data_IF_178245966151
#
_entry.id   IF_178245966151
#
_cell.length_a   1.000
_cell.length_b   1.000
_cell.length_c   1.000
_cell.angle_alpha   90.00
_cell.angle_beta   90.00
_cell.angle_gamma   90.00
#
_symmetry.space_group_name_H-M   'P 1'
#
loop_
_entity.id
_entity.type
_entity.pdbx_description
1 polymer ?
#
# COMPACT_ATOMS: atom_id res chain seq x y z
N UNK A 1 1.38 37.60 12.99
CA UNK A 1 -0.23 37.08 13.00
C UNK A 1 -0.80 36.72 11.95
N UNK A 2 -0.54 35.54 11.36
CA UNK A 2 -0.89 35.61 9.59
C UNK A 2 -1.49 34.28 9.17
N UNK A 3 -2.26 33.06 10.45
CA UNK A 3 -2.57 31.75 10.48
C UNK A 3 -3.75 31.94 10.68
N UNK A 4 -4.73 32.76 10.88
CA UNK A 4 -5.85 32.43 11.40
C UNK A 4 -6.74 32.24 9.97
N UNK A 5 -6.78 32.93 9.04
CA UNK A 5 -7.64 32.80 7.84
C UNK A 5 -7.17 31.45 7.10
N UNK A 6 -6.57 30.50 7.36
CA UNK A 6 -6.25 29.27 7.02
C UNK A 6 -6.68 28.69 7.95
N UNK A 7 -6.74 28.70 8.85
CA UNK A 7 -7.32 27.75 9.80
C UNK A 7 -9.68 27.56 9.90
N UNK A 8 -9.93 29.22 9.79
CA UNK A 8 -11.17 29.35 9.32
C UNK A 8 -11.57 29.14 8.56
N UNK A 9 -10.83 28.96 7.01
CA UNK A 9 -10.96 28.24 5.66
C UNK A 9 -10.95 26.51 5.74
N UNK A 10 -10.25 26.23 6.56
CA UNK A 10 -10.26 24.77 6.83
C UNK A 10 -11.07 24.07 7.46
N UNK A 11 -11.81 25.05 8.09
CA UNK A 11 -12.70 24.35 9.47
C UNK A 11 -14.08 24.73 8.76
N UNK A 12 -14.35 25.56 7.66
CA UNK A 12 -15.35 25.96 6.93
C UNK A 12 -15.62 24.74 6.09
N UNK A 13 -14.30 24.14 5.04
CA UNK A 13 -14.27 23.25 3.98
C UNK A 13 -14.81 22.13 4.76
N UNK A 14 -14.63 21.81 6.02
CA UNK A 14 -14.71 20.39 6.77
C UNK A 14 -16.54 20.56 7.59
N UNK A 15 -16.87 21.91 7.40
CA UNK A 15 -18.34 21.62 7.69
C UNK A 15 -19.34 21.67 7.18
N UNK A 16 -18.92 21.85 5.68
CA UNK A 16 -19.67 21.97 5.04
C UNK A 16 -20.20 20.39 3.95
N UNK A 17 -19.48 19.65 4.65
CA UNK A 17 -19.62 18.15 3.97
C UNK A 17 -21.13 17.84 4.54
N UNK A 18 -21.76 17.83 3.66
CA UNK A 18 -23.18 17.62 4.10
C UNK A 18 -23.18 15.98 4.43
N UNK A 19 -23.58 15.87 5.84
CA UNK A 19 -23.59 14.32 6.72
C UNK A 19 -24.90 13.89 5.68
N UNK A 20 -24.42 13.50 4.36
CA UNK A 20 -25.63 12.35 3.64
C UNK A 20 -25.24 11.04 4.22
N UNK A 21 -26.10 10.55 4.97
CA UNK A 21 -25.82 9.37 5.21
C UNK A 21 -24.98 8.72 4.01
N UNK A 22 -23.98 8.33 4.60
CA UNK A 22 -23.32 7.07 3.69
C UNK A 22 -24.12 6.06 3.97
N UNK A 23 -24.29 5.56 3.22
CA UNK A 23 -25.38 4.46 2.74
C UNK A 23 -24.60 3.46 3.02
N UNK A 24 -24.23 2.49 4.03
CA UNK A 24 -23.04 1.59 3.89
C UNK A 24 -23.75 -0.08 2.55
N UNK A 25 -23.53 0.26 1.52
CA UNK A 25 -23.88 -0.28 0.34
C UNK A 25 -23.58 -1.92 0.20
N UNK A 26 -22.72 -2.18 1.19
CA UNK A 26 -22.00 -3.91 1.05
C UNK A 26 -20.88 -3.85 2.10
N UNK A 27 -20.40 -4.59 2.34
CA UNK A 27 -19.30 -5.43 3.03
C UNK A 27 -18.06 -5.99 2.37
N UNK A 28 -17.45 -6.17 2.16
CA UNK A 28 -16.05 -7.82 1.50
C UNK A 28 -15.41 -7.39 2.39
N UNK A 29 -14.86 -8.60 2.42
CA UNK A 29 -13.25 -9.23 3.12
C UNK A 29 -12.59 -10.21 2.12
N UNK A 30 -11.27 -9.76 1.53
CA UNK A 30 -10.46 -10.39 0.84
C UNK A 30 -9.41 -10.83 1.27
N UNK A 31 -8.48 -11.20 -0.33
CA UNK A 31 -7.06 -11.65 0.48
C UNK A 31 -6.15 -10.78 -1.07
N UNK A 32 -5.18 -10.31 -0.91
CA UNK A 32 -4.51 -10.07 -2.02
C UNK A 32 -3.11 -10.23 -1.71
N UNK A 33 -2.42 -10.26 -2.84
CA UNK A 33 -0.63 -10.88 -3.44
C UNK A 33 -0.19 -10.52 -4.96
N UNK A 34 1.07 -9.91 -4.53
CA UNK A 34 1.57 -9.46 -5.55
C UNK A 34 3.22 -9.03 -5.44
N UNK A 35 3.47 -8.08 -5.96
CA UNK A 35 5.14 -7.57 -6.09
C UNK A 35 5.18 -5.98 -6.38
N UNK A 36 5.99 -5.64 -4.96
CA UNK A 36 6.46 -4.51 -5.45
C UNK A 36 7.35 -4.21 -6.09
N UNK A 37 7.52 -3.23 -7.20
CA UNK A 37 8.71 -3.52 -8.41
C UNK A 37 8.84 -2.15 -8.38
N UNK A 38 10.60 -1.58 -8.53
CA UNK A 38 10.89 -0.20 -9.04
C UNK A 38 11.40 0.50 -7.78
N UNK A 39 11.60 -0.29 -6.62
CA UNK A 39 11.55 0.31 -5.07
C UNK A 39 13.04 1.08 -5.04
N UNK A 40 12.66 2.47 -5.11
CA UNK A 40 13.59 3.35 -5.08
C UNK A 40 13.83 4.11 -3.35
N UNK A 41 14.66 3.80 -3.07
CA UNK A 41 14.97 4.48 -1.39
C UNK A 41 16.23 4.98 -1.03
N UNK A 42 16.24 6.59 -1.32
CA UNK A 42 17.97 7.05 -0.79
C UNK A 42 18.32 6.64 0.25
N UNK A 43 17.99 6.13 1.58
CA UNK A 43 18.53 5.71 2.51
C UNK A 43 19.16 4.40 2.48
N UNK A 44 18.96 3.48 1.01
CA UNK A 44 19.43 2.53 0.50
C UNK A 44 20.68 2.83 -0.13
N UNK A 45 20.91 3.76 -0.68
CA UNK A 45 21.86 4.12 -1.62
C UNK A 45 23.08 3.93 -1.44
N UNK A 46 23.85 4.13 -0.27
CA UNK A 46 24.91 3.85 0.56
C UNK A 46 25.83 2.47 0.15
N UNK A 47 24.48 1.34 0.05
CA UNK A 47 25.24 0.21 0.26
C UNK A 47 25.52 -0.03 -1.53
N UNK A 48 26.53 -1.00 -1.09
CA UNK A 48 27.29 -0.85 -2.60
C UNK A 48 26.04 -1.96 -3.84
N UNK A 49 25.85 -3.06 -3.14
CA UNK A 49 24.71 -3.85 -3.74
C UNK A 49 23.41 -3.65 -3.84
N UNK A 50 22.71 -1.95 -3.55
CA UNK A 50 21.48 -1.67 -3.77
C UNK A 50 20.71 -1.65 -5.02
N UNK A 51 21.21 -1.46 -6.16
CA UNK A 51 20.32 -1.19 -7.53
C UNK A 51 19.88 -2.09 -8.32
N UNK A 52 20.64 -3.67 -8.29
CA UNK A 52 19.53 -4.93 -8.70
C UNK A 52 19.05 -5.37 -7.68
N UNK A 53 19.13 -5.39 -6.31
CA UNK A 53 18.50 -5.69 -4.74
C UNK A 53 17.16 -5.33 -4.73
N UNK A 54 16.56 -4.06 -4.84
CA UNK A 54 15.47 -3.52 -4.43
C UNK A 54 14.62 -3.23 -5.79
N UNK A 55 14.93 -4.24 -6.95
CA UNK A 55 13.89 -3.96 -8.19
C UNK A 55 12.94 -5.20 -7.89
N UNK A 56 12.67 -6.08 -7.17
CA UNK A 56 11.10 -6.61 -6.50
C UNK A 56 11.10 -6.99 -5.29
N UNK A 57 9.98 -6.95 -4.38
CA UNK A 57 9.65 -7.60 -3.48
C UNK A 57 8.43 -8.45 -3.14
N UNK A 58 8.23 -9.54 -2.67
CA UNK A 58 6.96 -9.98 -2.55
C UNK A 58 5.97 -9.44 -1.25
N UNK A 59 4.90 -9.11 -1.73
CA UNK A 59 3.82 -8.85 -0.86
C UNK A 59 2.27 -9.86 -0.72
N UNK A 60 1.84 -9.59 0.85
CA UNK A 60 0.91 -10.23 0.48
C UNK A 60 -0.19 -9.30 1.63
N UNK A 61 -1.59 -9.72 1.83
CA UNK A 61 -2.35 -8.94 2.46
C UNK A 61 -3.79 -9.39 2.71
N UNK A 62 -4.61 -8.43 3.49
CA UNK A 62 -6.03 -8.66 3.79
C UNK A 62 -6.34 -7.30 3.49
N UNK A 63 -7.73 -7.00 2.64
CA UNK A 63 -8.59 -5.84 3.15
C UNK A 63 -10.25 -6.31 3.01
N UNK A 64 -10.58 -5.25 3.57
CA UNK A 64 -12.14 -4.78 3.97
C UNK A 64 -12.55 -3.63 2.94
N UNK A 65 -13.30 -4.14 2.35
CA UNK A 65 -14.22 -3.47 1.22
C UNK A 65 -15.41 -2.85 1.70
N UNK A 66 -15.78 -1.43 1.96
CA UNK A 66 -16.86 -1.10 2.03
C UNK A 66 -17.47 0.11 1.37
N UNK A 67 -18.59 -0.67 0.59
CA UNK A 67 -19.63 0.33 0.09
C UNK A 67 -20.29 1.22 0.45
N UNK A 68 -19.93 2.37 0.09
CA UNK A 68 -20.43 3.43 0.97
C UNK A 68 -20.87 4.34 -0.40
N UNK A 69 -21.18 4.36 -1.85
CA UNK A 69 -21.99 5.49 -2.96
C UNK A 69 -22.33 4.26 -4.34
N UNK A 70 -22.93 4.16 -5.00
CA UNK A 70 -23.29 3.47 -6.08
C UNK A 70 -22.03 3.51 -6.82
N UNK A 71 -21.18 4.33 -6.98
CA UNK A 71 -19.73 4.62 -7.71
C UNK A 71 -18.22 4.26 -6.72
N UNK A 72 -18.28 4.90 -5.65
CA UNK A 72 -17.15 4.90 -5.13
C UNK A 72 -17.22 4.28 -3.57
N UNK A 73 -16.40 3.25 -3.89
CA UNK A 73 -16.14 2.34 -2.69
C UNK A 73 -14.52 3.14 -1.60
N UNK A 74 -14.92 2.60 -0.64
CA UNK A 74 -13.84 2.63 0.42
C UNK A 74 -13.30 1.35 0.88
N UNK A 75 -11.91 1.52 0.69
CA UNK A 75 -11.06 -0.09 0.96
C UNK A 75 -10.17 0.55 2.04
N UNK A 76 -9.97 -0.59 3.22
CA UNK A 76 -8.78 -0.70 4.16
C UNK A 76 -7.87 -1.86 4.04
N UNK A 77 -7.10 -2.01 4.18
CA UNK A 77 -6.00 -2.88 3.96
C UNK A 77 -4.83 -3.28 5.03
N UNK A 78 -4.29 -4.08 4.82
CA UNK A 78 -3.27 -4.43 5.68
C UNK A 78 -2.45 -5.74 4.92
N UNK A 79 -1.45 -4.83 4.56
CA UNK A 79 -0.42 -5.30 3.67
C UNK A 79 1.03 -5.65 4.34
N UNK A 80 1.97 -7.05 3.90
CA UNK A 80 3.29 -7.13 4.51
C UNK A 80 4.25 -7.85 3.47
N UNK A 81 4.69 -6.89 2.69
CA UNK A 81 6.06 -6.75 2.08
C UNK A 81 7.28 -7.70 2.31
N UNK A 82 7.98 -8.03 1.86
CA UNK A 82 9.27 -8.87 2.02
C UNK A 82 9.97 -9.36 1.28
N UNK A 83 11.75 -9.08 1.74
CA UNK A 83 12.16 -9.70 0.41
C UNK A 83 13.56 -9.75 1.46
N UNK A 84 14.36 -11.19 1.52
CA UNK A 84 15.21 -11.43 2.06
C UNK A 84 16.53 -11.69 0.66
N UNK A 85 17.92 -11.38 0.68
CA UNK A 85 18.92 -11.69 0.05
C UNK A 85 20.12 -11.68 1.14
N UNK A 86 20.68 -12.70 0.36
CA UNK A 86 22.23 -13.13 1.04
C UNK A 86 23.62 -12.31 0.36
N UNK A 87 24.10 -11.45 0.95
CA UNK A 87 24.87 -10.31 0.55
C UNK A 87 26.36 -10.72 0.78
N UNK A 88 27.40 -10.71 0.34
CA UNK A 88 28.58 -10.48 0.25
C UNK A 88 29.49 -9.27 1.02
N UNK A 89 29.63 -9.47 2.36
CA UNK A 89 30.46 -8.90 3.03
C UNK A 89 32.27 -8.62 2.69
N UNK A 90 32.85 -7.90 2.51
CA UNK A 90 34.38 -7.93 2.51
C UNK A 90 34.73 -9.30 1.85
N UNK A 91 33.98 -9.47 0.53
CA UNK A 91 34.71 -11.26 -0.30
C UNK A 91 35.18 -12.66 1.32
N UNK A 92 34.42 -12.39 1.87
CA UNK A 92 34.34 -13.61 2.50
C UNK A 92 33.42 -14.31 3.70
N UNK A 93 32.87 -12.63 4.16
CA UNK A 93 31.39 -12.90 5.15
C UNK A 93 30.04 -13.00 4.53
N UNK A 94 29.38 -14.12 3.83
CA UNK A 94 28.13 -14.29 3.72
C UNK A 94 26.66 -14.07 5.09
N UNK A 95 26.16 -12.89 5.05
CA UNK A 95 24.96 -12.62 5.51
C UNK A 95 24.26 -12.26 4.82
N UNK A 96 22.50 -12.54 5.94
CA UNK A 96 21.24 -12.71 5.30
C UNK A 96 20.91 -11.00 5.48
N UNK A 97 20.46 -10.16 4.22
CA UNK A 97 19.70 -8.87 4.25
C UNK A 97 18.37 -9.15 4.05
N UNK A 98 17.65 -8.80 4.60
CA UNK A 98 16.02 -8.57 5.04
C UNK A 98 15.29 -7.24 4.91
N UNK A 99 14.50 -6.52 4.15
CA UNK A 99 13.78 -5.70 4.08
C UNK A 99 11.96 -6.36 4.26
N UNK A 100 11.21 -5.70 5.67
CA UNK A 100 9.86 -5.88 5.62
C UNK A 100 9.60 -4.47 5.76
N UNK A 101 8.05 -4.50 5.10
CA UNK A 101 7.06 -3.30 5.33
C UNK A 101 5.89 -3.92 5.66
N UNK A 102 5.73 -3.43 6.90
CA UNK A 102 4.25 -3.44 7.32
C UNK A 102 3.28 -2.42 6.97
N UNK A 103 2.53 -2.15 6.31
CA UNK A 103 1.48 -1.32 6.18
C UNK A 103 -0.17 -1.20 6.27
N UNK A 104 -0.55 -0.22 6.52
CA UNK A 104 -1.60 -0.04 6.60
C UNK A 104 -2.55 1.05 6.00
N UNK A 105 -3.16 1.09 4.73
CA UNK A 105 -3.75 1.24 3.75
C UNK A 105 -5.21 1.92 3.37
N UNK A 106 -5.46 3.34 3.71
CA UNK A 106 -6.88 3.52 2.91
C UNK A 106 -7.11 3.86 2.04
N UNK A 107 -7.73 3.45 1.10
CA UNK A 107 -7.82 3.91 -0.66
C UNK A 107 -9.45 3.95 -0.68
N UNK A 108 -9.67 5.34 -1.59
CA UNK A 108 -10.86 5.42 -2.48
C UNK A 108 -10.95 4.93 -3.77
N UNK A 109 -11.72 4.33 -3.76
CA UNK A 109 -11.67 3.46 -5.55
C UNK A 109 -12.92 4.10 -6.26
N UNK A 110 -13.39 4.65 -7.46
CA UNK A 110 -13.99 4.96 -8.14
C UNK A 110 -14.27 3.50 -9.32
N UNK A 111 -15.69 3.18 -9.28
CA UNK A 111 -15.38 1.86 -10.25
C UNK A 111 -16.47 2.39 -11.69
N UNK A 112 -15.82 1.78 -12.73
CA UNK A 112 -16.59 2.33 -14.08
C UNK A 112 -17.53 1.66 -13.87
N UNK A 113 -18.88 1.60 -14.45
CA UNK A 113 -20.12 0.85 -14.93
C UNK A 113 -20.20 -0.04 -15.96
N UNK A 114 -19.26 -1.21 -16.02
CA UNK A 114 -19.08 -1.84 -17.12
C UNK A 114 -20.17 -3.70 -16.73
N UNK A 115 -20.78 -4.47 -17.35
CA UNK A 115 -21.42 -5.06 -16.68
C UNK A 115 -20.92 -6.51 -16.08
N UNK A 116 -19.48 -6.86 -16.45
CA UNK A 116 -18.79 -8.07 -16.49
C UNK A 116 -17.37 -7.57 -15.55
N UNK A 117 -16.59 -6.62 -16.70
CA UNK A 117 -15.06 -6.43 -15.99
C UNK A 117 -15.48 -4.86 -15.47
N UNK A 118 -15.00 -4.52 -15.01
CA UNK A 118 -15.37 -2.75 -14.02
C UNK A 118 -13.81 -2.36 -13.49
N UNK A 119 -13.42 -2.07 -14.38
CA UNK A 119 -12.24 -0.83 -14.59
C UNK A 119 -12.03 -0.09 -12.96
N UNK A 120 -11.29 0.17 -12.76
CA UNK A 120 -11.55 0.87 -11.57
C UNK A 120 -10.29 1.94 -10.99
N UNK A 121 -10.26 3.44 -10.60
CA UNK A 121 -9.37 3.97 -10.32
C UNK A 121 -9.52 4.86 -9.32
N UNK A 122 -8.67 4.83 -8.11
CA UNK A 122 -8.53 5.42 -6.96
C UNK A 122 -7.11 6.33 -6.56
N UNK A 123 -7.32 6.63 -5.51
CA UNK A 123 -6.31 7.59 -4.56
C UNK A 123 -6.20 6.97 -2.63
N UNK A 124 -5.24 6.99 -1.82
CA UNK A 124 -5.30 6.54 -1.10
C UNK A 124 -3.83 6.86 0.00
N UNK A 125 -3.72 6.90 0.84
CA UNK A 125 -2.44 6.78 1.96
C UNK A 125 -2.47 5.86 3.01
N UNK A 126 -1.49 5.59 3.06
CA UNK A 126 -1.28 4.66 3.80
C UNK A 126 0.09 4.88 5.51
N UNK A 127 0.07 4.35 6.19
CA UNK A 127 1.16 4.25 7.07
C UNK A 127 1.47 2.81 6.68
N UNK A 128 3.12 2.95 6.82
CA UNK A 128 4.25 2.24 6.64
C UNK A 128 5.30 1.99 7.71
N UNK A 129 5.55 0.79 7.83
CA UNK A 129 6.51 0.49 9.10
C UNK A 129 7.64 -0.35 8.25
N UNK A 130 8.71 0.29 7.87
CA UNK A 130 9.62 -0.74 7.43
C UNK A 130 11.07 -0.85 8.39
N UNK A 131 11.04 -2.43 8.43
CA UNK A 131 12.04 -2.65 9.19
C UNK A 131 13.75 -3.42 8.13
N UNK A 132 14.73 -3.03 8.33
CA UNK A 132 15.72 -3.83 8.05
C UNK A 132 16.12 -4.50 8.76
N UNK A 133 16.94 -5.71 8.40
CA UNK A 133 17.43 -6.74 9.55
C UNK A 133 18.47 -7.09 8.53
N UNK A 134 19.60 -7.42 9.10
CA UNK A 134 21.03 -8.02 9.07
C UNK A 134 21.24 -9.63 9.75
N UNK A 135 21.64 -10.56 9.34
CA UNK A 135 21.60 -11.43 10.22
C UNK A 135 22.39 -12.62 9.52
N UNK A 136 23.40 -13.25 10.42
CA UNK A 136 24.24 -14.47 10.29
C UNK A 136 24.34 -15.35 11.02
N UNK A 137 24.63 -16.48 10.71
CA UNK A 137 24.62 -17.51 12.31
C UNK A 137 23.21 -17.31 13.09
N UNK A 138 23.37 -17.14 14.08
CA UNK A 138 23.27 -16.95 15.40
C UNK A 138 22.71 -15.07 15.64
N UNK A 139 23.95 -14.57 15.04
CA UNK A 139 23.64 -12.76 15.03
C UNK A 139 22.41 -12.19 14.23
N UNK A 140 21.78 -11.14 14.89
CA UNK A 140 21.08 -10.51 14.08
C UNK A 140 20.91 -9.01 14.45
N UNK A 141 21.21 -8.03 13.51
CA UNK A 141 21.42 -6.65 13.83
C UNK A 141 19.93 -6.47 13.29
N UNK A 142 19.20 -5.20 14.08
CA UNK A 142 18.10 -4.74 13.40
C UNK A 142 18.81 -3.27 13.33
N UNK A 143 18.95 -2.46 11.69
CA UNK A 143 19.30 -1.10 11.76
C UNK A 143 18.37 -0.24 12.25
N UNK A 144 18.79 1.02 12.97
CA UNK A 144 17.93 1.37 14.30
C UNK A 144 16.96 2.52 13.33
N UNK A 145 17.01 3.09 11.75
CA UNK A 145 15.87 3.23 11.02
C UNK A 145 14.29 2.71 11.11
N UNK A 146 13.89 1.85 12.32
CA UNK A 146 12.44 1.80 12.37
C UNK A 146 11.84 3.43 12.41
N UNK A 147 11.13 3.53 10.97
CA UNK A 147 10.31 4.62 10.97
C UNK A 147 8.89 4.36 10.29
N UNK A 148 7.83 4.67 11.24
CA UNK A 148 6.43 4.93 10.75
C UNK A 148 6.43 6.13 9.42
N UNK A 149 5.94 5.79 8.24
CA UNK A 149 5.86 6.74 7.81
C UNK A 149 4.65 7.23 6.79
N UNK A 150 4.44 7.67 6.23
CA UNK A 150 3.13 8.31 5.59
C UNK A 150 3.42 7.66 4.33
N UNK A 151 2.57 7.50 3.67
CA UNK A 151 2.78 6.96 2.11
C UNK A 151 1.52 7.72 1.38
N UNK A 152 1.17 7.86 0.26
CA UNK A 152 0.08 8.11 -0.94
C UNK A 152 0.70 7.63 -1.82
N UNK A 153 -1.05 7.28 -2.27
CA UNK A 153 -0.78 6.29 -3.51
C UNK A 153 -2.07 6.02 -4.50
N UNK A 154 -1.65 6.44 -5.68
CA UNK A 154 -2.81 5.87 -6.58
C UNK A 154 -2.79 4.88 -7.37
N UNK A 155 -4.04 4.56 -7.47
CA UNK A 155 -4.62 2.74 -8.08
C UNK A 155 -5.15 2.84 -9.22
N UNK A 156 -4.95 1.73 -9.93
CA UNK A 156 -5.95 1.56 -11.46
C UNK A 156 -5.70 -0.36 -11.18
N UNK A 157 -6.69 -0.29 -11.90
CA UNK A 157 -7.32 -1.65 -11.86
C UNK A 157 -8.44 -2.47 -12.37
N UNK A 158 -8.95 -3.51 -12.49
CA UNK A 158 -9.92 -3.84 -12.82
C UNK A 158 -10.67 -5.29 -11.90
N UNK A 159 -11.61 -5.41 -11.83
CA UNK A 159 -12.69 -6.05 -11.04
C UNK A 159 -13.44 -7.12 -11.76
N UNK A 160 -13.54 -8.31 -11.33
CA UNK A 160 -14.59 -8.98 -12.54
C UNK A 160 -15.38 -9.60 -11.03
N UNK A 161 -16.34 -9.57 -11.17
CA UNK A 161 -18.09 -9.72 -10.40
C UNK A 161 -18.28 -10.84 -11.41
N UNK A 162 -18.83 -11.88 -10.30
CA UNK A 162 -19.95 -13.32 -11.36
C UNK A 162 -21.07 -13.31 -10.36
N UNK A 163 -22.12 -12.86 -11.05
CA UNK A 163 -23.62 -12.93 -10.40
C UNK A 163 -24.00 -14.35 -9.44
N UNK A 164 -23.61 -15.01 -9.53
CA UNK A 164 -23.94 -16.42 -9.18
C UNK A 164 -22.73 -16.74 -7.87
N UNK A 165 -21.56 -15.83 -7.31
CA UNK A 165 -20.76 -15.91 -6.62
C UNK A 165 -20.77 -15.21 -5.93
N UNK A 166 -20.57 -14.89 -4.58
CA UNK A 166 -20.26 -13.55 -3.92
C UNK A 166 -18.57 -13.59 -3.75
N UNK A 167 -17.63 -13.95 -4.31
CA UNK A 167 -16.52 -13.76 -5.15
C UNK A 167 -16.35 -13.25 -5.83
N UNK A 168 -15.33 -11.92 -5.74
CA UNK A 168 -15.20 -10.80 -6.72
C UNK A 168 -12.95 -10.76 -7.27
N UNK A 169 -13.12 -11.33 -8.49
CA UNK A 169 -11.76 -10.88 -8.34
C UNK A 169 -11.04 -9.90 -8.74
N UNK A 170 -9.56 -9.05 -8.73
CA UNK A 170 -9.41 -8.35 -9.28
C UNK A 170 -8.28 -8.31 -9.25
N UNK A 171 -7.01 -7.62 -10.19
CA UNK A 171 -5.87 -6.98 -10.35
C UNK A 171 -5.94 -5.63 -11.03
N UNK A 172 -4.45 -4.66 -9.48
CA UNK A 172 -4.47 -3.67 -9.71
C UNK A 172 -2.93 -3.21 -9.84
N UNK A 173 -2.74 -2.51 -10.66
CA UNK A 173 -1.65 -1.43 -10.11
C UNK A 173 -1.79 -0.30 -9.60
N UNK A 174 -0.39 -0.20 -8.26
CA UNK A 174 -0.74 1.03 -7.25
C UNK A 174 0.93 1.58 -8.00
N UNK A 175 0.80 3.13 -7.44
CA UNK A 175 1.65 3.67 -7.23
C UNK A 175 1.95 4.48 -6.28
N UNK A 176 3.12 4.30 -5.33
CA UNK A 176 3.36 4.33 -3.93
C UNK A 176 4.19 5.53 -3.99
N UNK A 177 4.42 6.47 -3.13
CA UNK A 177 5.36 7.75 -2.64
C UNK A 177 4.92 7.46 -1.38
N UNK A 178 6.04 7.29 -0.36
CA UNK A 178 6.33 7.05 1.19
C UNK A 178 6.98 8.78 1.35
N UNK A 179 7.02 9.11 2.47
CA UNK A 179 7.42 10.46 2.98
C UNK A 179 8.53 10.05 4.55
N UNK A 180 9.53 9.76 3.82
CA UNK A 180 10.74 9.83 5.24
C UNK A 180 11.50 11.36 5.49
N UNK A 181 11.41 11.94 6.65
CA UNK A 181 12.38 12.87 6.80
C UNK A 181 13.28 13.64 6.03
N UNK A 182 12.65 14.16 4.94
CA UNK A 182 13.52 15.22 3.83
C UNK A 182 13.74 14.25 2.71
N UNK A 183 13.47 12.64 2.41
CA UNK A 183 13.75 11.98 1.97
C UNK A 183 12.51 11.34 1.21
N UNK A 184 12.49 10.89 -0.51
CA UNK A 184 11.35 10.38 -0.95
C UNK A 184 11.45 8.82 -1.25
N UNK A 185 10.55 7.52 -0.91
CA UNK A 185 10.85 6.12 -1.47
C UNK A 185 9.47 6.29 -2.58
N UNK A 186 9.98 5.50 -3.47
CA UNK A 186 8.77 5.56 -4.71
C UNK A 186 8.99 4.13 -5.12
N UNK A 187 8.01 3.31 -5.43
CA UNK A 187 7.91 2.57 -5.57
C UNK A 187 6.18 1.62 -6.37
N UNK A 188 6.07 0.96 -7.67
CA UNK A 188 4.97 0.51 -8.17
C UNK A 188 4.54 -1.15 -7.37
N UNK A 189 3.62 -1.41 -6.94
CA UNK A 189 3.19 -2.45 -7.06
C UNK A 189 1.97 -3.29 -7.92
N UNK A 190 2.09 -4.63 -8.37
CA UNK A 190 1.40 -5.15 -9.13
C UNK A 190 0.53 -6.27 -7.94
N UNK A 191 -0.75 -5.72 -7.91
CA UNK A 191 -1.51 -6.71 -6.64
C UNK A 191 -2.39 -7.63 -7.68
N UNK A 192 -2.83 -9.06 -7.45
CA UNK A 192 -4.18 -9.53 -7.57
C UNK A 192 -4.66 -10.34 -6.27
N UNK A 193 -5.74 -10.68 -6.56
CA UNK A 193 -6.42 -11.11 -5.42
C UNK A 193 -8.32 -11.31 -5.40
N UNK A 194 -9.01 -11.69 -4.53
CA UNK A 194 -10.31 -11.96 -4.45
C UNK A 194 -10.55 -11.87 -2.87
N UNK A 195 -12.27 -11.13 -3.34
CA UNK A 195 -12.95 -10.36 -2.31
C UNK A 195 -14.46 -11.23 -2.32
N UNK A 196 -14.61 -12.00 -1.02
CA UNK A 196 -15.50 -12.57 -0.57
C UNK A 196 -16.34 -11.47 -0.02
N UNK A 197 -17.44 -10.59 -0.98
CA UNK A 197 -18.86 -9.78 -0.76
C UNK A 197 -19.84 -10.48 0.65
N UNK A 198 -20.33 -9.83 1.59
CA UNK A 198 -20.55 -10.42 2.94
C UNK A 198 -22.34 -9.64 2.50
N UNK A 199 -23.52 -10.62 2.56
CA UNK A 199 -24.51 -10.43 2.23
C UNK A 199 -25.49 -8.80 3.37
#
# INVERSE_FOLDING_TARGET
MKKLPFIVLTFFICSFVPIQAFAITGLGIGVRGGVIQNYKNPNLNSLPTSKDFLKEMSVAGVHLKIGTLRIIHLEGSLEYAWKKKEIVLQDKVKADFTINDLSLNATAKYFFSFPIVKPYAGAGAGLHRLVYKISKGSYSMYLPENQNTLGFHGVGGVSFKFPMFPVELFGEGRYTVVQSKGKSTKYTTLLAGFTFNLP
#
